data_IF_976373250666
#
_entry.id   IF_976373250666
#
_cell.length_a   1.000
_cell.length_b   1.000
_cell.length_c   1.000
_cell.angle_alpha   90.00
_cell.angle_beta   90.00
_cell.angle_gamma   90.00
#
_symmetry.space_group_name_H-M   'P 1'
#
loop_
_entity.id
_entity.type
_entity.pdbx_description
1 polymer ?
#
# COMPACT_ATOMS: atom_id res chain seq x y z
N UNK A 1 17.00 -23.09 16.40
CA UNK A 1 17.03 -21.59 17.45
C UNK A 1 18.82 -21.34 17.63
N UNK A 2 19.11 -20.90 15.97
CA UNK A 2 20.46 -20.09 16.72
C UNK A 2 20.71 -18.90 17.03
N UNK A 3 20.92 -18.53 18.22
CA UNK A 3 20.71 -17.52 19.54
C UNK A 3 21.35 -16.18 18.92
N UNK A 4 20.85 -15.34 18.34
CA UNK A 4 21.50 -14.07 17.89
C UNK A 4 20.94 -12.81 18.97
N UNK A 5 21.80 -11.72 19.13
CA UNK A 5 21.15 -10.55 20.59
C UNK A 5 20.70 -9.80 19.27
N UNK A 6 19.33 -9.70 20.26
CA UNK A 6 18.34 -8.18 19.68
C UNK A 6 18.90 -7.43 21.01
N UNK A 7 19.83 -6.05 20.64
CA UNK A 7 19.78 -5.31 21.24
C UNK A 7 19.10 -3.93 21.61
N UNK A 8 18.67 -3.24 22.20
CA UNK A 8 17.53 -2.34 22.26
C UNK A 8 16.21 -2.43 22.96
N UNK A 9 15.11 -1.38 23.14
CA UNK A 9 13.74 -1.46 23.25
C UNK A 9 12.81 -2.55 22.14
N UNK A 10 13.14 -3.87 22.14
CA UNK A 10 12.06 -4.56 21.26
C UNK A 10 10.82 -4.18 21.90
N UNK A 11 10.02 -4.04 22.92
CA UNK A 11 9.25 -3.50 23.44
C UNK A 11 8.79 -2.28 22.17
N UNK A 12 9.13 -1.78 22.42
CA UNK A 12 8.93 -0.10 21.44
C UNK A 12 7.93 -1.00 19.74
N UNK A 13 8.44 -2.01 19.06
CA UNK A 13 8.52 -2.56 18.03
C UNK A 13 7.43 -4.02 17.98
N UNK A 14 6.89 -4.22 19.28
CA UNK A 14 6.40 -5.45 19.11
C UNK A 14 4.76 -4.82 19.38
N UNK A 15 4.05 -5.44 17.86
CA UNK A 15 2.27 -4.84 17.43
C UNK A 15 2.02 -6.15 18.47
N UNK A 16 0.60 -6.08 18.70
CA UNK A 16 -0.37 -6.80 19.33
C UNK A 16 -0.37 -8.36 19.84
N UNK A 17 0.72 -9.30 19.67
CA UNK A 17 0.73 -10.67 19.79
C UNK A 17 2.26 -11.20 20.06
N UNK A 18 2.48 -12.23 19.91
CA UNK A 18 3.63 -13.16 19.35
C UNK A 18 4.79 -13.09 18.53
N UNK A 19 4.87 -11.55 18.25
CA UNK A 19 6.30 -11.20 16.51
C UNK A 19 7.03 -12.50 17.09
N UNK A 20 7.66 -12.81 16.42
CA UNK A 20 9.00 -13.69 16.36
C UNK A 20 10.19 -12.58 17.11
N UNK A 21 11.04 -13.25 17.43
CA UNK A 21 11.93 -12.46 17.61
C UNK A 21 13.09 -12.11 16.19
N UNK A 22 12.81 -13.53 14.84
CA UNK A 22 13.30 -12.80 13.90
C UNK A 22 12.33 -11.83 13.14
N UNK A 23 11.17 -11.56 13.43
CA UNK A 23 10.50 -10.49 12.75
C UNK A 23 10.94 -9.19 13.27
N UNK A 24 11.34 -9.02 14.35
CA UNK A 24 11.70 -7.88 14.82
C UNK A 24 12.92 -7.64 14.71
N UNK A 25 13.88 -8.20 14.52
CA UNK A 25 14.82 -7.72 14.47
C UNK A 25 14.90 -6.80 12.82
N UNK A 26 14.31 -6.99 12.20
CA UNK A 26 14.38 -6.41 10.77
C UNK A 26 13.61 -4.59 10.73
N UNK A 27 12.56 -4.99 11.93
CA UNK A 27 12.11 -3.77 12.38
C UNK A 27 13.33 -2.72 12.68
N UNK A 28 13.97 -3.27 13.87
CA UNK A 28 14.81 -2.64 15.15
C UNK A 28 16.46 -2.20 14.14
N UNK A 29 16.83 -3.11 13.35
CA UNK A 29 17.83 -3.00 12.12
C UNK A 29 17.31 -1.99 11.43
N UNK A 30 16.43 -1.76 10.40
CA UNK A 30 15.88 -0.57 10.08
C UNK A 30 15.82 0.64 10.40
N UNK A 31 15.53 0.56 11.73
CA UNK A 31 15.40 2.14 13.09
C UNK A 31 16.74 2.37 13.01
N UNK A 32 17.80 1.40 13.24
CA UNK A 32 19.27 1.66 13.78
C UNK A 32 20.17 2.09 12.53
N UNK A 33 20.01 1.52 11.10
CA UNK A 33 19.93 2.39 10.09
C UNK A 33 19.34 3.16 9.48
N UNK A 34 18.29 3.83 10.32
CA UNK A 34 17.62 5.44 10.08
C UNK A 34 18.53 6.03 10.99
N UNK A 35 18.57 5.78 12.27
CA UNK A 35 19.72 6.27 13.18
C UNK A 35 21.11 7.03 12.69
N UNK A 36 21.38 5.82 12.54
CA UNK A 36 22.97 6.13 11.82
C UNK A 36 23.02 6.85 10.43
N UNK A 37 21.77 6.75 9.60
CA UNK A 37 22.01 6.74 7.86
C UNK A 37 22.66 6.38 6.75
N UNK A 38 22.55 4.92 7.64
CA UNK A 38 23.24 3.63 6.79
C UNK A 38 22.23 2.88 6.15
N UNK A 39 22.94 2.79 4.69
CA UNK A 39 21.55 1.85 3.65
C UNK A 39 20.82 0.41 4.28
N UNK A 40 20.06 0.32 4.01
CA UNK A 40 19.24 0.83 3.50
C UNK A 40 18.39 1.85 4.50
N UNK A 41 18.03 3.11 4.19
CA UNK A 41 17.90 4.01 4.59
C UNK A 41 16.72 5.41 3.53
N UNK A 42 15.70 5.70 4.17
CA UNK A 42 14.81 6.60 4.12
C UNK A 42 14.74 8.01 4.02
N UNK A 43 14.41 8.76 3.63
CA UNK A 43 14.34 10.27 3.88
C UNK A 43 12.79 10.29 4.58
N UNK A 44 12.28 10.75 5.81
CA UNK A 44 11.28 10.94 6.07
C UNK A 44 11.22 9.97 7.93
N UNK A 45 10.04 10.06 8.49
CA UNK A 45 9.62 9.94 9.59
C UNK A 45 8.90 8.06 9.79
N UNK A 46 9.83 7.41 10.66
CA UNK A 46 9.67 5.87 10.73
C UNK A 46 8.25 5.79 11.78
N UNK A 47 7.46 5.45 11.00
CA UNK A 47 6.24 4.52 12.09
C UNK A 47 6.38 3.38 12.00
N UNK A 48 6.45 2.50 13.17
CA UNK A 48 6.12 1.03 13.06
C UNK A 48 4.75 0.69 13.64
N UNK A 49 4.54 -0.48 13.16
CA UNK A 49 3.15 -0.73 13.75
C UNK A 49 3.20 -1.07 15.20
N UNK A 50 1.78 -0.66 15.47
CA UNK A 50 1.38 -0.74 16.95
C UNK A 50 -0.16 -1.44 16.77
N UNK A 51 -0.07 -1.96 18.34
CA UNK A 51 -1.33 -2.86 18.49
C UNK A 51 -2.86 -2.75 18.17
N UNK A 52 -3.23 -1.71 17.10
CA UNK A 52 -4.94 -1.06 17.14
C UNK A 52 -4.80 -1.35 15.76
N UNK A 53 -4.78 -1.57 14.75
CA UNK A 53 -4.83 -1.63 13.16
C UNK A 53 -4.54 -3.23 12.87
N UNK A 54 -4.93 -4.22 12.19
CA UNK A 54 -4.09 -5.47 11.90
C UNK A 54 -3.82 -5.25 10.39
N UNK A 55 -3.74 -4.18 9.83
CA UNK A 55 -3.78 -3.11 8.43
C UNK A 55 -3.04 -2.50 8.20
N UNK A 56 -2.00 -2.40 9.10
CA UNK A 56 -0.84 -1.73 8.67
C UNK A 56 0.72 -1.96 8.47
N UNK A 57 1.26 -1.57 7.46
CA UNK A 57 2.47 -2.08 7.78
C UNK A 57 3.45 -2.71 8.53
N UNK A 58 4.75 -3.15 8.91
CA UNK A 58 5.52 -3.66 9.87
C UNK A 58 6.23 -1.83 9.74
N UNK A 59 6.72 -1.12 8.94
CA UNK A 59 7.00 0.17 8.91
C UNK A 59 6.27 0.75 7.94
N UNK A 60 5.68 2.18 8.20
CA UNK A 60 5.55 3.06 7.15
C UNK A 60 6.79 4.32 7.27
N UNK A 61 7.10 4.58 6.42
CA UNK A 61 8.27 6.05 5.61
C UNK A 61 7.09 6.87 5.89
N UNK A 62 6.63 7.89 6.31
CA UNK A 62 5.59 8.77 6.03
C UNK A 62 5.81 10.24 5.58
N UNK A 63 6.82 11.30 5.90
CA UNK A 63 7.16 12.40 5.29
C UNK A 63 8.70 12.23 4.36
N UNK A 64 8.67 11.44 3.67
CA UNK A 64 9.74 11.36 2.94
C UNK A 64 9.11 12.04 1.18
N UNK A 65 10.09 12.05 0.09
CA UNK A 65 9.58 12.58 -1.37
C UNK A 65 8.59 11.22 -1.74
N UNK A 66 8.85 9.99 -1.36
CA UNK A 66 7.86 8.87 -1.56
C UNK A 66 7.08 7.97 -0.68
N UNK A 67 6.09 8.00 -0.24
CA UNK A 67 5.73 7.18 1.22
C UNK A 67 5.76 5.70 1.02
N UNK A 68 6.18 4.76 1.71
CA UNK A 68 7.25 3.90 1.96
C UNK A 68 6.44 2.97 2.92
N UNK A 69 5.65 1.42 2.88
CA UNK A 69 5.30 0.27 2.77
C UNK A 69 6.54 -0.41 3.62
N UNK A 70 7.07 -0.98 4.34
CA UNK A 70 8.30 -2.12 4.25
C UNK A 70 7.69 -3.01 5.31
N UNK A 71 7.22 -4.03 4.96
CA UNK A 71 6.34 -4.97 5.04
C UNK A 71 7.80 -6.52 5.54
N UNK A 72 7.73 -6.58 6.51
CA UNK A 72 8.69 -7.70 7.46
C UNK A 72 8.43 -9.48 6.88
N UNK A 73 8.82 -10.51 6.56
CA UNK A 73 8.01 -11.58 7.02
C UNK A 73 8.90 -12.65 7.29
N UNK A 74 8.53 -13.26 8.67
CA UNK A 74 9.45 -14.18 9.53
C UNK A 74 8.31 -15.22 10.06
N UNK A 75 7.97 -16.24 8.87
CA UNK A 75 6.83 -17.54 9.37
C UNK A 75 5.58 -17.38 9.51
N UNK A 76 5.08 -15.66 9.07
CA UNK A 76 3.85 -15.80 9.29
C UNK A 76 3.10 -15.80 7.61
N UNK A 77 1.72 -16.37 7.58
CA UNK A 77 1.22 -16.15 6.54
C UNK A 77 0.60 -14.65 6.66
N UNK A 78 0.61 -14.32 4.95
CA UNK A 78 0.35 -12.70 4.46
C UNK A 78 -1.14 -12.75 3.54
N UNK A 79 -1.84 -11.77 3.27
CA UNK A 79 -2.30 -11.54 2.33
C UNK A 79 -1.68 -10.64 1.17
N UNK A 80 -0.42 -11.43 0.87
CA UNK A 80 -0.03 -10.44 -0.26
C UNK A 80 -0.23 -9.81 -1.20
N UNK A 81 -1.41 -10.13 -2.08
CA UNK A 81 -2.14 -9.06 -2.84
C UNK A 81 -2.56 -7.98 -2.60
N UNK A 82 -3.61 -8.45 -1.74
CA UNK A 82 -4.75 -7.69 -0.35
C UNK A 82 -3.59 -6.38 0.27
N UNK A 83 -2.68 -6.75 0.43
CA UNK A 83 -1.68 -5.56 1.34
C UNK A 83 -1.21 -4.68 -0.04
N UNK A 84 -0.50 -5.38 -0.40
CA UNK A 84 -0.11 -4.60 -1.81
C UNK A 84 -0.74 -3.69 -2.18
N UNK A 85 -2.04 -3.97 -2.32
CA UNK A 85 -2.86 -3.17 -3.61
C UNK A 85 -2.92 -2.11 -2.35
N UNK A 86 -3.64 -2.57 -1.34
CA UNK A 86 -4.04 -1.50 -0.63
C UNK A 86 -2.51 -0.41 0.27
N UNK A 87 -1.36 -0.71 0.29
CA UNK A 87 -0.59 0.25 0.52
C UNK A 87 -0.46 1.04 -1.17
N UNK A 88 -0.23 0.55 -2.29
CA UNK A 88 -0.85 1.29 -3.22
C UNK A 88 -1.70 2.12 -3.47
N UNK A 89 -3.00 2.08 -3.39
CA UNK A 89 -4.22 2.53 -3.12
C UNK A 89 -4.10 3.77 -2.58
N UNK A 90 -3.30 3.46 -1.17
CA UNK A 90 -2.64 4.79 -0.27
C UNK A 90 -1.56 5.29 -1.02
N UNK A 91 -1.12 5.31 -1.73
CA UNK A 91 -0.10 5.89 -2.14
C UNK A 91 1.49 5.76 -2.11
N UNK A 92 1.39 4.37 -1.23
CA UNK A 92 2.53 4.21 -0.35
C UNK A 92 3.40 3.22 -1.60
N UNK A 93 4.31 3.06 -1.93
CA UNK A 93 5.18 1.91 -2.41
C UNK A 93 5.53 1.04 -1.36
N UNK A 94 5.57 -0.38 -1.56
CA UNK A 94 5.88 -1.88 -1.23
C UNK A 94 6.98 -1.82 -1.14
N UNK A 95 7.72 -2.38 0.03
CA UNK A 95 8.74 -3.25 0.04
C UNK A 95 8.56 -4.56 0.45
N UNK A 96 8.64 -5.53 0.14
CA UNK A 96 8.11 -7.31 0.97
C UNK A 96 9.65 -7.52 0.73
N UNK A 97 10.55 -7.70 2.48
CA UNK A 97 11.55 -8.11 2.78
C UNK A 97 11.10 -9.62 3.73
N UNK A 98 12.15 -10.43 3.46
CA UNK A 98 12.09 -11.70 4.06
C UNK A 98 13.58 -12.37 4.69
N UNK A 99 12.67 -13.20 5.63
CA UNK A 99 13.95 -13.31 5.79
C UNK A 99 14.40 -14.84 5.44
N UNK A 100 16.17 -15.02 5.34
CA UNK A 100 16.57 -16.02 4.48
C UNK A 100 16.08 -17.07 4.38
N UNK A 101 15.92 -17.61 5.85
CA UNK A 101 15.22 -18.95 5.98
C UNK A 101 13.73 -19.09 5.63
N UNK A 102 13.26 -18.27 5.09
CA UNK A 102 11.58 -18.23 5.08
C UNK A 102 11.31 -17.81 3.34
N UNK A 103 12.40 -19.03 2.67
CA UNK A 103 12.16 -19.08 1.11
C UNK A 103 10.84 -19.96 0.84
N UNK A 104 10.12 -20.70 1.50
CA UNK A 104 8.73 -21.04 0.72
C UNK A 104 7.67 -19.86 1.00
N UNK A 105 8.01 -18.69 1.45
CA UNK A 105 6.76 -17.45 1.73
C UNK A 105 7.66 -16.97 0.94
N UNK A 106 8.68 -16.81 0.62
CA UNK A 106 9.31 -15.60 -1.15
C UNK A 106 8.29 -16.25 -2.13
N UNK A 107 9.03 -17.62 -2.29
CA UNK A 107 7.71 -18.22 -3.36
C UNK A 107 6.16 -18.02 -3.76
N UNK A 108 5.63 -18.51 -2.02
CA UNK A 108 4.15 -17.53 -2.29
C UNK A 108 3.82 -16.24 -2.37
N UNK A 109 4.37 -15.30 -1.94
CA UNK A 109 4.81 -14.05 -2.58
C UNK A 109 4.76 -13.87 -4.16
N UNK A 110 5.72 -14.35 -4.46
CA UNK A 110 5.95 -14.28 -6.32
C UNK A 110 5.16 -14.92 -7.12
N UNK A 111 4.35 -16.39 -6.93
CA UNK A 111 3.26 -16.81 -7.15
C UNK A 111 1.64 -16.05 -6.77
N UNK A 112 1.93 -14.89 -5.83
CA UNK A 112 0.64 -14.40 -5.33
C UNK A 112 0.46 -13.05 -6.39
N UNK A 113 2.15 -12.35 -6.58
CA UNK A 113 2.34 -11.03 -7.08
C UNK A 113 2.87 -10.94 -8.38
N UNK A 114 3.24 -11.91 -9.26
CA UNK A 114 3.74 -11.64 -10.39
C UNK A 114 2.84 -11.75 -11.61
N UNK A 115 1.68 -12.44 -10.88
CA UNK A 115 0.57 -12.33 -12.68
C UNK A 115 0.34 -10.91 -12.47
N UNK A 116 0.48 -9.73 -11.49
CA UNK A 116 0.46 -8.39 -11.89
C UNK A 116 1.73 -7.42 -11.73
N UNK A 117 2.50 -8.28 -12.03
CA UNK A 117 3.74 -7.19 -12.19
C UNK A 117 4.48 -7.30 -13.13
N UNK A 118 4.96 -6.39 -13.75
CA UNK A 118 5.48 -5.85 -14.86
C UNK A 118 6.82 -5.98 -14.46
N UNK A 119 7.71 -6.94 -15.44
CA UNK A 119 9.20 -6.69 -15.71
C UNK A 119 9.82 -7.89 -14.93
N UNK A 120 10.97 -7.95 -14.58
CA UNK A 120 11.73 -8.67 -13.18
C UNK A 120 11.71 -7.48 -11.98
N UNK A 121 11.45 -8.29 -10.52
CA UNK A 121 11.13 -7.98 -9.52
C UNK A 121 11.82 -8.87 -8.46
N UNK A 122 12.70 -7.79 -7.63
CA UNK A 122 13.44 -8.72 -6.67
C UNK A 122 12.53 -8.36 -5.39
N UNK A 123 12.68 -9.02 -4.38
CA UNK A 123 12.03 -9.21 -3.04
C UNK A 123 13.29 -8.61 -1.96
N UNK A 124 13.52 -7.97 -0.95
CA UNK A 124 14.18 -7.73 0.07
C UNK A 124 14.58 -8.55 0.84
N UNK A 125 15.72 -8.94 1.31
CA UNK A 125 16.07 -10.18 2.39
C UNK A 125 16.50 -9.54 2.89
N UNK A 126 16.58 -10.60 4.67
CA UNK A 126 17.45 -10.22 5.92
C UNK A 126 18.39 -11.22 6.45
N UNK A 127 19.19 -11.24 6.90
CA UNK A 127 19.78 -12.31 8.17
C UNK A 127 20.31 -11.65 8.90
N UNK A 128 19.65 -12.27 10.12
CA UNK A 128 19.77 -11.44 11.56
C UNK A 128 21.33 -11.91 12.31
N UNK A 129 21.79 -13.02 11.52
CA UNK A 129 22.89 -13.36 11.97
C UNK A 129 24.17 -13.00 11.39
N UNK A 130 24.15 -12.21 9.84
CA UNK A 130 25.13 -11.83 8.91
C UNK A 130 24.94 -10.51 9.43
N UNK A 131 23.86 -9.74 9.67
CA UNK A 131 23.67 -8.49 10.15
C UNK A 131 23.19 -7.62 8.73
N UNK A 132 22.53 -8.45 8.12
CA UNK A 132 22.60 -7.93 6.26
C UNK A 132 20.61 -7.72 6.50
N UNK A 133 20.52 -6.58 5.83
CA UNK A 133 19.15 -5.71 5.50
C UNK A 133 19.53 -5.22 4.05
N UNK A 134 18.34 -5.87 3.11
CA UNK A 134 18.29 -5.46 2.02
C UNK A 134 16.56 -4.85 1.61
N UNK A 135 16.29 -4.32 1.23
CA UNK A 135 14.74 -4.03 0.72
C UNK A 135 14.23 -4.14 -0.41
N UNK A 136 15.01 -4.82 -0.80
CA UNK A 136 14.16 -5.26 -2.68
C UNK A 136 14.12 -3.87 -3.72
N UNK A 137 13.41 -4.30 -4.77
CA UNK A 137 13.07 -3.64 -5.64
C UNK A 137 11.91 -3.06 -4.71
N UNK A 138 11.08 -1.91 -5.01
CA UNK A 138 9.96 -1.05 -4.74
C UNK A 138 8.43 -1.68 -5.71
N UNK A 139 7.24 -2.07 -5.30
CA UNK A 139 6.06 -2.10 -5.91
C UNK A 139 5.76 -1.31 -5.55
N UNK A 140 5.17 -0.48 -6.78
CA UNK A 140 4.90 0.34 -7.52
C UNK A 140 3.48 0.78 -8.28
N UNK A 141 2.88 1.32 -8.70
CA UNK A 141 1.92 1.17 -9.72
C UNK A 141 2.39 1.40 -11.13
N UNK A 142 3.57 1.93 -10.98
CA UNK A 142 4.00 1.74 -12.27
C UNK A 142 4.62 0.44 -12.60
N UNK A 143 4.87 -0.57 -12.02
CA UNK A 143 5.14 -1.78 -12.04
C UNK A 143 4.27 -2.52 -11.72
N UNK A 144 3.11 -2.68 -11.00
CA UNK A 144 1.81 -3.19 -10.43
C UNK A 144 0.45 -3.19 -11.69
N UNK A 145 0.33 -3.98 -12.23
CA UNK A 145 -1.37 -3.59 -12.67
C UNK A 145 -2.37 -4.11 -11.29
N UNK A 146 -3.17 -3.03 -11.12
CA UNK A 146 -4.11 -3.12 -10.38
C UNK A 146 -5.25 -3.04 -11.35
N UNK A 147 -6.16 -4.59 -11.28
CA UNK A 147 -7.07 -4.23 -11.86
C UNK A 147 -8.52 -4.14 -10.67
N UNK A 148 -9.17 -3.39 -11.14
CA UNK A 148 -10.35 -3.73 -10.01
C UNK A 148 -11.57 -4.54 -9.86
N UNK A 149 -11.57 -5.39 -9.15
CA UNK A 149 -12.55 -6.84 -8.83
C UNK A 149 -13.90 -6.51 -8.72
N UNK A 150 -13.93 -5.70 -7.06
CA UNK A 150 -15.02 -5.72 -6.44
C UNK A 150 -15.36 -3.89 -6.69
N UNK A 151 -17.01 -3.83 -6.56
CA UNK A 151 -17.35 -2.23 -6.52
C UNK A 151 -16.97 -1.60 -5.23
N UNK A 152 -16.54 -2.57 -3.99
CA UNK A 152 -16.22 -1.54 -3.02
C UNK A 152 -15.12 -0.35 -3.09
N UNK A 153 -14.28 -1.42 -3.97
CA UNK A 153 -12.67 -0.71 -4.46
C UNK A 153 -13.50 0.97 -5.07
N UNK A 154 -15.01 1.60 -4.91
CA UNK A 154 -15.69 2.54 -5.34
C UNK A 154 -16.45 3.20 -4.52
N UNK A 155 -16.25 2.40 -3.05
CA UNK A 155 -16.76 2.77 -1.90
C UNK A 155 -16.07 3.51 -0.91
N UNK A 156 -16.41 4.90 -0.57
CA UNK A 156 -15.42 5.69 0.45
C UNK A 156 -15.38 5.00 1.73
N UNK A 157 -17.06 4.67 1.67
CA UNK A 157 -17.05 3.92 3.52
C UNK A 157 -15.61 2.94 3.78
N UNK A 158 -15.90 2.02 2.50
CA UNK A 158 -15.44 0.57 2.71
C UNK A 158 -14.01 0.95 2.86
N UNK A 159 -13.45 1.90 2.19
CA UNK A 159 -12.00 2.05 1.94
C UNK A 159 -11.26 3.12 2.85
N UNK A 160 -12.53 3.98 3.70
CA UNK A 160 -12.36 4.53 5.11
C UNK A 160 -12.27 3.61 5.80
N UNK A 161 -13.27 2.82 6.21
CA UNK A 161 -13.71 1.63 7.33
C UNK A 161 -12.31 1.09 7.27
N UNK A 162 -12.01 0.31 6.62
CA UNK A 162 -10.49 -0.43 6.38
C UNK A 162 -9.29 -0.09 7.10
N UNK A 163 -9.14 1.42 7.16
CA UNK A 163 -8.20 1.94 8.40
C UNK A 163 -8.32 2.87 9.30
N UNK A 164 -10.09 2.76 10.08
CA UNK A 164 -10.26 3.70 10.35
C UNK A 164 -10.07 5.15 10.45
N UNK A 165 -10.52 5.80 8.90
CA UNK A 165 -10.07 7.45 8.52
C UNK A 165 -8.33 7.49 8.43
N UNK A 166 -7.58 6.49 8.54
CA UNK A 166 -6.35 6.48 7.62
C UNK A 166 -6.28 6.38 6.30
N UNK A 167 -7.14 6.34 5.27
CA UNK A 167 -7.23 5.85 4.04
C UNK A 167 -7.19 7.53 3.07
N UNK A 168 -6.90 8.41 4.16
CA UNK A 168 -6.90 10.28 3.57
C UNK A 168 -7.46 10.38 2.64
N UNK A 169 -8.87 9.96 2.27
CA UNK A 169 -9.13 10.69 0.55
C UNK A 169 -9.64 11.91 1.10
N UNK A 170 -9.06 12.73 -0.04
CA UNK A 170 -9.31 13.98 -0.12
C UNK A 170 -10.63 14.15 -0.84
N UNK A 171 -11.40 15.06 -0.14
CA UNK A 171 -12.38 15.36 -0.70
C UNK A 171 -12.39 16.78 -1.62
N UNK A 172 -13.01 16.74 -2.50
CA UNK A 172 -12.88 17.64 -4.00
C UNK A 172 -14.04 17.72 -4.29
N UNK A 173 -14.36 19.19 -4.19
CA UNK A 173 -15.60 19.70 -3.74
C UNK A 173 -17.10 19.09 -2.71
N UNK A 174 -18.02 18.36 -3.25
CA UNK A 174 -18.92 17.88 -2.18
C UNK A 174 -18.67 16.15 -2.22
N UNK A 175 -17.87 16.13 -2.79
CA UNK A 175 -17.36 14.09 -3.08
C UNK A 175 -15.86 13.93 -2.57
N UNK A 176 -15.94 12.20 -2.58
CA UNK A 176 -14.14 11.68 -2.14
C UNK A 176 -13.42 11.83 -3.69
N UNK A 177 -12.45 11.94 -3.43
CA UNK A 177 -11.37 11.39 -5.00
C UNK A 177 -10.86 10.08 -4.58
N UNK A 178 -11.88 9.63 -5.85
CA UNK A 178 -11.18 8.11 -5.49
C UNK A 178 -9.95 7.77 -6.40
N UNK A 179 -9.06 8.96 -6.94
CA UNK A 179 -8.27 8.95 -7.81
C UNK A 179 -8.43 8.37 -9.25
N UNK A 180 -7.29 7.76 -10.56
CA UNK A 180 -7.39 8.22 -11.31
C UNK A 180 -7.52 6.01 -11.73
N UNK A 181 -8.24 6.06 -12.61
CA UNK A 181 -8.90 4.62 -12.96
C UNK A 181 -8.81 4.77 -14.65
N UNK A 182 -8.81 3.23 -15.61
CA UNK A 182 -8.80 3.53 -16.40
C UNK A 182 -10.25 2.87 -16.48
N UNK A 183 -10.73 3.13 -17.01
CA UNK A 183 -12.77 2.46 -17.13
C UNK A 183 -12.67 2.64 -18.60
N UNK A 184 -12.33 0.98 -19.17
CA UNK A 184 -12.84 0.73 -20.48
C UNK A 184 -11.91 0.65 -21.91
N UNK A 185 -10.93 1.71 -21.39
CA UNK A 185 -9.54 2.07 -21.73
C UNK A 185 -9.79 3.56 -21.84
N UNK A 186 -10.49 4.64 -21.17
CA UNK A 186 -10.39 5.68 -20.53
C UNK A 186 -10.18 6.26 -19.54
N UNK A 187 -8.50 7.45 -19.16
CA UNK A 187 -8.59 7.52 -18.17
C UNK A 187 -9.61 8.45 -17.79
N UNK A 188 -9.70 8.15 -16.73
CA UNK A 188 -10.78 8.89 -15.96
C UNK A 188 -10.34 9.32 -14.62
N UNK A 189 -10.47 10.37 -13.86
CA UNK A 189 -10.52 10.78 -12.08
C UNK A 189 -11.85 10.69 -11.79
N UNK A 190 -12.02 9.60 -10.98
CA UNK A 190 -13.25 9.80 -10.25
C UNK A 190 -13.45 10.41 -8.57
N UNK A 191 -14.77 11.02 -8.72
CA UNK A 191 -15.49 11.22 -7.23
C UNK A 191 -16.73 11.57 -6.97
N UNK A 192 -16.00 10.21 -5.98
CA UNK A 192 -17.49 9.55 -5.61
C UNK A 192 -18.57 10.32 -4.87
N UNK A 193 -19.89 11.15 -4.85
CA UNK A 193 -20.43 11.60 -4.13
C UNK A 193 -21.40 11.47 -2.90
N UNK A 194 -21.60 10.13 -2.88
CA UNK A 194 -22.03 9.31 -1.80
C UNK A 194 -20.60 8.72 -1.17
N UNK A 195 -21.09 8.51 0.10
CA UNK A 195 -20.42 7.68 0.59
C UNK A 195 -20.41 6.03 0.49
N UNK A 196 -21.73 5.49 0.34
CA UNK A 196 -21.65 3.96 -0.43
C UNK A 196 -21.14 3.85 -2.06
N UNK A 197 -20.76 5.10 -2.71
CA UNK A 197 -20.27 4.77 -3.89
C UNK A 197 -21.36 4.78 -4.75
N UNK A 198 -22.83 5.25 -4.83
CA UNK A 198 -23.87 4.90 -5.80
C UNK A 198 -23.89 6.10 -6.97
N UNK A 199 -23.26 7.42 -6.56
CA UNK A 199 -22.88 8.34 -7.29
C UNK A 199 -21.82 8.69 -7.80
N UNK A 200 -21.34 8.97 -8.96
CA UNK A 200 -19.93 9.24 -9.36
C UNK A 200 -19.84 10.65 -10.11
N UNK A 201 -18.98 11.24 -9.96
CA UNK A 201 -18.36 12.07 -11.33
C UNK A 201 -17.19 11.57 -12.13
N UNK A 202 -17.37 11.55 -13.13
CA UNK A 202 -16.41 11.58 -13.80
C UNK A 202 -15.27 12.48 -14.63
N UNK A 203 -14.05 12.81 -14.54
CA UNK A 203 -13.68 13.76 -14.86
C UNK A 203 -12.76 13.30 -16.26
N UNK A 204 -12.34 13.61 -17.36
CA UNK A 204 -11.38 13.20 -17.92
C UNK A 204 -9.60 13.89 -17.67
N UNK A 205 -9.12 13.52 -18.22
CA UNK A 205 -7.44 14.45 -17.72
C UNK A 205 -7.86 15.93 -18.13
N UNK A 206 -7.53 16.49 -17.14
CA UNK A 206 -7.42 18.12 -17.21
C UNK A 206 -9.04 18.76 -17.28
N UNK A 207 -9.92 17.98 -17.30
CA UNK A 207 -11.41 18.62 -17.47
C UNK A 207 -11.67 19.64 -15.78
N UNK A 208 -12.10 20.51 -16.03
CA UNK A 208 -12.60 21.01 -15.03
C UNK A 208 -13.88 20.09 -13.87
N UNK A 209 -13.46 20.80 -12.95
CA UNK A 209 -14.76 19.58 -11.98
C UNK A 209 -16.76 20.31 -12.12
N UNK A 210 -16.67 21.65 -12.80
CA UNK A 210 -17.80 22.31 -12.87
C UNK A 210 -18.54 21.49 -14.25
N UNK A 211 -17.62 21.04 -15.30
CA UNK A 211 -17.88 20.60 -16.43
C UNK A 211 -18.28 19.00 -16.66
N UNK A 212 -18.03 18.30 -15.11
CA UNK A 212 -18.28 16.91 -14.49
C UNK A 212 -19.47 16.78 -15.36
N UNK A 213 -19.68 15.47 -15.64
CA UNK A 213 -21.00 14.74 -16.72
C UNK A 213 -21.25 13.93 -15.27
N UNK A 214 -22.82 14.74 -14.21
CA UNK A 214 -23.14 13.72 -13.18
C UNK A 214 -23.75 12.81 -13.38
N UNK A 215 -23.62 11.89 -12.27
CA UNK A 215 -23.99 10.45 -12.40
C UNK A 215 -23.28 9.46 -13.61
N UNK A 216 -22.11 9.56 -14.03
CA UNK A 216 -21.52 8.92 -15.31
C UNK A 216 -20.19 9.05 -14.71
N UNK A 217 -19.86 7.49 -14.65
CA UNK A 217 -20.67 6.31 -14.62
C UNK A 217 -21.59 6.11 -13.60
N UNK A 218 -22.89 5.52 -13.99
CA UNK A 218 -23.66 4.84 -13.38
C UNK A 218 -23.01 3.77 -12.70
N UNK A 219 -23.67 3.35 -11.06
CA UNK A 219 -23.28 2.07 -10.59
C UNK A 219 -23.48 0.90 -11.22
N UNK A 220 -24.54 0.66 -12.07
CA UNK A 220 -24.37 -0.50 -12.70
C UNK A 220 -23.62 -0.68 -13.68
N UNK A 221 -23.39 0.54 -14.69
CA UNK A 221 -22.20 0.41 -15.56
C UNK A 221 -20.77 0.07 -15.05
N UNK A 222 -20.54 0.65 -13.84
CA UNK A 222 -19.29 0.31 -12.92
C UNK A 222 -18.90 -1.26 -13.20
N UNK A 223 -20.09 -1.70 -12.51
CA UNK A 223 -20.23 -3.08 -11.89
C UNK A 223 -20.03 -3.88 -12.85
N UNK A 224 -20.98 -3.75 -14.51
CA UNK A 224 -20.46 -4.73 -15.33
C UNK A 224 -19.20 -4.46 -16.11
N UNK A 225 -18.34 -3.08 -15.91
CA UNK A 225 -17.29 -3.11 -16.09
C UNK A 225 -16.19 -4.13 -15.56
N UNK A 226 -16.03 -3.49 -14.12
CA UNK A 226 -15.64 -4.59 -13.51
C UNK A 226 -16.19 -6.23 -13.65
N UNK A 227 -17.25 -6.92 -14.04
CA UNK A 227 -17.47 -7.86 -14.33
C UNK A 227 -16.43 -8.37 -15.51
N UNK A 228 -16.49 -7.37 -16.74
CA UNK A 228 -15.85 -7.69 -17.69
C UNK A 228 -14.42 -7.60 -17.59
N UNK A 229 -13.95 -6.99 -16.68
CA UNK A 229 -12.78 -7.36 -15.99
C UNK A 229 -11.84 -5.70 -16.99
N UNK A 230 -12.47 -4.93 -16.58
CA UNK A 230 -12.55 -3.79 -17.99
C UNK A 230 -12.04 -2.10 -17.39
N UNK A 231 -11.77 -2.46 -15.95
CA UNK A 231 -11.55 -1.61 -14.90
C UNK A 231 -10.33 -1.58 -14.43
N UNK A 232 -9.32 -0.48 -14.55
CA UNK A 232 -7.58 -0.53 -14.24
C UNK A 232 -7.44 0.55 -13.06
N UNK A 233 -7.04 0.35 -11.84
CA UNK A 233 -6.66 1.80 -10.89
C UNK A 233 -5.34 1.92 -11.24
N UNK A 234 -5.03 3.28 -11.50
CA UNK A 234 -3.88 4.02 -12.15
C UNK A 234 -3.29 4.56 -10.81
N UNK A 235 -3.78 4.81 -10.12
CA UNK A 235 -3.01 5.71 -8.95
C UNK A 235 -3.68 5.42 -7.58
N UNK A 236 -3.41 6.24 -6.65
CA UNK A 236 -4.04 6.31 -5.36
C UNK A 236 -4.62 7.29 -4.87
N UNK A 237 -5.45 7.12 -4.03
CA UNK A 237 -7.06 7.71 -3.73
C UNK A 237 -6.50 9.14 -3.70
N UNK A 238 -6.87 10.01 -3.67
CA UNK A 238 -6.80 11.80 -3.44
C UNK A 238 -5.29 12.06 -4.52
N UNK A 239 -4.88 13.14 -4.30
CA UNK A 239 -3.30 13.72 -4.93
C UNK A 239 -2.74 13.73 -3.64
N UNK A 240 -1.32 12.73 -4.04
CA UNK A 240 -0.17 12.44 -4.06
C UNK A 240 0.63 14.12 -4.06
N UNK A 241 0.58 15.14 -4.21
CA UNK A 241 0.70 16.40 -4.21
C UNK A 241 0.45 17.66 -3.28
N UNK A 242 -0.52 17.59 -3.06
CA UNK A 242 -0.97 18.80 -2.29
C UNK A 242 -0.99 18.84 -0.81
N UNK A 243 0.24 18.32 -0.34
CA UNK A 243 0.22 18.81 0.73
C UNK A 243 1.40 19.60 1.37
N UNK A 244 1.45 21.15 0.84
CA UNK A 244 2.03 22.43 1.86
C UNK A 244 1.01 22.70 2.51
N UNK A 245 1.19 22.50 3.66
CA UNK A 245 -0.05 23.35 5.05
C UNK A 245 -0.75 22.59 5.05
N UNK A 246 -0.57 21.83 6.91
CA UNK A 246 -1.37 22.38 7.89
C UNK A 246 -0.23 21.85 9.03
#
# INVERSE_FOLDING_TARGET
MTDFEIWGDVERYRSAGKESVEHLWGKIELDRRQEAKRDPWFPGEYRFEKKFADRVPDCLVYDGPVKRCIEFVAGSDQSYRAKTREALRLGCVVHWVFHIEHRDQQTAARAALEPELEGPFEFGEYDPIAGELDVGTPITFKNYAFPVERYIDFQPEEILGYRSGKAWIERRACGWDLGCVDLAGSHRRLIALTPDGRHFKSLAPKQPIEDAVWGFPTEDGVKTLIEEGRVTRLGPVGHPGDRTSR
#
